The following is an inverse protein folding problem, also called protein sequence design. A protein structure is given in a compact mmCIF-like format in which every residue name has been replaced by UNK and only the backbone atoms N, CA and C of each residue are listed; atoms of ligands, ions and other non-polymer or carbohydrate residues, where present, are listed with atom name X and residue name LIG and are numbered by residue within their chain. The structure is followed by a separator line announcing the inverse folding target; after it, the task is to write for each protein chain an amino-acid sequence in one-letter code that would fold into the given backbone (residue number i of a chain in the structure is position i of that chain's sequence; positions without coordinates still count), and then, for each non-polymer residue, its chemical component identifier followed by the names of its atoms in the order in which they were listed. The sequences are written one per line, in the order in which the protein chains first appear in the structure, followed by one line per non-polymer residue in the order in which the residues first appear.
data_IF_590494165225
#
_entry.id   IF_590494165225
#
_cell.length_a   1.000
_cell.length_b   1.000
_cell.length_c   1.000
_cell.angle_alpha   90.00
_cell.angle_beta   90.00
_cell.angle_gamma   90.00
#
_symmetry.space_group_name_H-M   'P 1'
#
loop_
_entity.id
_entity.type
_entity.pdbx_description
1 polymer ?
#
# COMPACT_ATOMS: atom_id res chain seq x y z
N UNK A 1 -15.85 -4.67 -12.94
CA UNK A 1 -16.46 -3.85 -13.10
C UNK A 1 -15.56 -3.04 -12.99
N UNK A 2 -15.70 -2.84 -12.52
CA UNK A 2 -15.25 -1.69 -11.92
C UNK A 2 -14.95 -1.09 -12.79
N UNK A 3 -15.20 -1.05 -13.72
CA UNK A 3 -14.42 -0.18 -14.46
C UNK A 3 -14.38 1.14 -14.72
N UNK A 4 -15.15 1.37 -13.55
CA UNK A 4 -15.86 3.22 -13.61
C UNK A 4 -14.61 3.80 -13.29
N UNK A 5 -14.59 4.77 -14.15
CA UNK A 5 -13.40 5.57 -13.82
C UNK A 5 -14.08 7.15 -13.29
N UNK A 6 -12.98 8.08 -12.49
CA UNK A 6 -13.39 9.53 -11.93
C UNK A 6 -12.57 10.05 -12.58
N UNK A 7 -13.34 11.27 -13.14
CA UNK A 7 -12.60 12.58 -13.84
C UNK A 7 -12.05 13.08 -12.40
N UNK A 8 -11.19 13.74 -12.04
CA UNK A 8 -10.92 14.34 -11.41
C UNK A 8 -9.60 15.50 -11.50
N UNK A 9 -9.73 16.83 -11.41
CA UNK A 9 -8.96 18.08 -11.29
C UNK A 9 -7.77 17.80 -10.48
N UNK A 10 -6.87 18.07 -9.97
CA UNK A 10 -5.92 18.49 -9.46
C UNK A 10 -5.02 19.29 -9.45
N UNK A 11 -4.78 20.47 -8.58
CA UNK A 11 -3.11 20.52 -8.58
C UNK A 11 -2.54 20.40 -8.31
N UNK A 12 -0.98 20.31 -8.83
CA UNK A 12 0.04 19.69 -8.26
C UNK A 12 1.23 21.16 -9.25
N UNK A 13 2.09 21.73 -8.21
CA UNK A 13 3.23 22.42 -8.58
C UNK A 13 2.58 23.76 -8.93
N UNK A 14 1.28 23.94 -8.30
CA UNK A 14 0.67 25.09 -9.57
C UNK A 14 -0.44 24.62 -11.11
N UNK A 15 0.00 23.31 -11.20
CA UNK A 15 -0.96 23.74 -12.22
C UNK A 15 -1.68 22.74 -12.33
N UNK A 16 -3.02 22.74 -13.21
CA UNK A 16 -4.23 21.92 -13.02
C UNK A 16 -3.82 20.65 -14.10
N UNK A 17 -4.20 19.24 -13.56
CA UNK A 17 -3.90 18.08 -14.24
C UNK A 17 -5.58 17.52 -14.20
N UNK A 18 -6.02 17.04 -15.00
CA UNK A 18 -7.01 15.61 -15.42
C UNK A 18 -6.97 14.61 -14.95
N UNK A 19 -7.08 13.94 -14.02
CA UNK A 19 -6.77 12.27 -14.01
C UNK A 19 -7.96 11.38 -13.78
N UNK A 20 -7.40 10.78 -14.31
CA UNK A 20 -8.88 9.49 -14.70
C UNK A 20 -8.29 8.04 -13.71
N UNK A 21 -9.16 7.48 -13.05
CA UNK A 21 -8.83 6.97 -12.65
C UNK A 21 -10.26 6.16 -11.74
N UNK A 22 -10.03 4.70 -11.47
CA UNK A 22 -11.04 3.71 -10.48
C UNK A 22 -11.18 4.28 -9.01
N UNK A 23 -10.26 5.05 -8.61
CA UNK A 23 -9.91 4.84 -7.40
C UNK A 23 -10.98 6.23 -6.73
N UNK A 24 -11.21 6.37 -5.67
CA UNK A 24 -12.30 7.28 -5.81
C UNK A 24 -12.26 8.57 -5.56
N UNK A 25 -12.73 9.77 -5.97
CA UNK A 25 -11.93 11.01 -6.21
C UNK A 25 -11.06 11.62 -4.90
N UNK A 26 -11.83 11.35 -3.46
CA UNK A 26 -11.38 11.77 -2.21
C UNK A 26 -9.15 11.04 -2.46
N UNK A 27 -9.43 9.68 -2.45
CA UNK A 27 -8.40 9.58 -2.72
C UNK A 27 -7.12 9.49 -3.85
N UNK A 28 -7.99 10.21 -4.92
CA UNK A 28 -6.98 10.63 -6.05
C UNK A 28 -6.32 12.10 -5.34
N UNK A 29 -7.34 13.04 -4.71
CA UNK A 29 -6.90 14.53 -4.52
C UNK A 29 -5.94 13.76 -3.16
N UNK A 30 -6.18 13.06 -2.62
CA UNK A 30 -4.97 12.71 -1.20
C UNK A 30 -3.75 12.76 -1.90
N UNK A 31 -3.68 11.57 -2.89
CA UNK A 31 -2.73 11.36 -3.91
C UNK A 31 -1.91 12.51 -4.47
N UNK A 32 -2.56 13.35 -4.98
CA UNK A 32 -1.99 14.26 -5.49
C UNK A 32 -1.71 15.59 -4.54
N UNK A 33 -2.14 15.58 -3.48
CA UNK A 33 -1.81 16.47 -2.19
C UNK A 33 -0.39 16.01 -1.53
N UNK A 34 -0.20 14.70 -1.54
CA UNK A 34 1.26 13.87 -1.28
C UNK A 34 2.19 14.72 -2.42
N UNK A 35 2.04 14.51 -3.68
CA UNK A 35 2.70 14.61 -4.69
C UNK A 35 3.38 16.33 -4.62
N UNK A 36 2.16 17.10 -4.88
CA UNK A 36 2.63 18.42 -4.67
C UNK A 36 2.99 18.73 -3.27
N UNK A 37 2.66 18.58 -2.08
CA UNK A 37 3.61 18.90 -0.97
C UNK A 37 5.24 18.40 -1.22
N UNK A 38 5.44 17.35 -1.72
CA UNK A 38 6.67 16.52 -1.71
C UNK A 38 7.87 17.59 -2.78
N UNK A 39 7.14 17.65 -4.02
CA UNK A 39 7.59 18.93 -4.80
C UNK A 39 8.28 20.10 -4.25
N UNK A 40 6.93 20.86 -3.70
CA UNK A 40 7.14 22.03 -2.62
C UNK A 40 7.88 22.24 -1.61
N UNK A 41 8.41 20.63 -1.64
CA UNK A 41 9.68 21.00 0.04
C UNK A 41 10.90 20.86 -0.38
N UNK A 42 11.05 20.11 -1.64
CA UNK A 42 11.99 19.97 -2.42
C UNK A 42 12.37 21.71 -2.74
N UNK A 43 11.67 22.16 -3.51
CA UNK A 43 11.60 23.48 -3.92
C UNK A 43 11.58 24.81 -3.00
N UNK A 44 11.40 24.24 -1.70
CA UNK A 44 11.44 25.02 -0.71
C UNK A 44 13.24 25.25 -0.15
N UNK A 45 13.64 23.85 -0.50
CA UNK A 45 15.00 23.50 -0.10
C UNK A 45 16.04 25.02 -0.71
N UNK A 46 15.70 25.27 -1.79
CA UNK A 46 16.43 26.27 -2.95
C UNK A 46 17.52 26.08 -3.44
N UNK A 47 18.09 24.20 -3.11
CA UNK A 47 18.74 23.85 -4.23
C UNK A 47 18.61 23.98 -5.15
N UNK A 48 17.13 23.51 -5.47
CA UNK A 48 16.46 23.02 -7.11
C UNK A 48 15.66 24.15 -7.24
N UNK A 49 15.38 25.02 -8.44
CA UNK A 49 14.35 25.70 -9.01
C UNK A 49 13.99 25.67 -10.04
N UNK A 50 14.15 24.27 -10.63
CA UNK A 50 13.43 23.61 -11.71
C UNK A 50 11.82 22.86 -11.55
N UNK A 51 11.08 23.21 -11.69
CA UNK A 51 10.02 22.29 -11.50
C UNK A 51 10.26 20.68 -11.41
N UNK A 52 10.31 20.41 -12.77
CA UNK A 52 10.33 19.32 -13.51
C UNK A 52 11.91 18.50 -12.70
N UNK A 53 12.66 19.25 -12.21
CA UNK A 53 14.15 18.32 -11.45
C UNK A 53 13.37 18.06 -10.19
N UNK A 54 12.35 19.14 -9.49
CA UNK A 54 11.92 18.83 -8.31
C UNK A 54 10.96 17.99 -8.37
N UNK A 55 10.55 17.53 -9.59
CA UNK A 55 9.24 16.56 -9.69
C UNK A 55 10.12 15.41 -9.38
N UNK A 56 11.01 14.71 -10.34
CA UNK A 56 11.90 13.92 -10.22
C UNK A 56 12.34 13.59 -8.94
N UNK A 57 13.19 14.51 -8.42
CA UNK A 57 13.19 14.14 -7.06
C UNK A 57 12.84 14.07 -5.66
N UNK A 58 11.48 14.32 -5.95
CA UNK A 58 9.95 14.28 -5.31
C UNK A 58 9.69 12.73 -5.29
N UNK A 59 9.56 12.23 -7.03
CA UNK A 59 9.37 10.58 -7.15
C UNK A 59 10.25 10.49 -6.61
N UNK A 60 11.50 10.44 -6.33
CA UNK A 60 12.58 9.45 -5.79
C UNK A 60 12.40 9.54 -4.36
N UNK A 61 12.19 10.28 -3.39
CA UNK A 61 11.79 10.79 -2.22
C UNK A 61 10.42 9.47 -1.68
N UNK A 62 9.92 10.29 -2.71
CA UNK A 62 8.29 8.97 -2.55
C UNK A 62 8.94 7.75 -2.45
N UNK A 63 9.39 7.35 -3.33
CA UNK A 63 9.85 5.84 -3.77
C UNK A 63 10.68 5.35 -3.24
N UNK A 64 10.77 6.37 -2.28
CA UNK A 64 12.25 5.77 -1.46
C UNK A 64 11.46 4.99 0.15
N UNK A 65 10.39 6.08 0.33
CA UNK A 65 9.70 6.07 1.97
C UNK A 65 8.42 4.36 0.87
N UNK A 66 8.37 4.27 -0.07
CA UNK A 66 7.71 3.40 0.08
C UNK A 66 7.93 2.05 0.49
N UNK A 67 9.61 2.20 -0.64
CA UNK A 67 10.79 0.83 -0.35
C UNK A 67 11.03 0.71 1.28
N UNK A 68 10.93 1.92 1.95
CA UNK A 68 11.40 1.42 3.36
C UNK A 68 9.99 1.02 4.39
N UNK A 69 8.71 1.48 3.64
CA UNK A 69 7.56 1.06 4.40
C UNK A 69 7.43 -0.47 3.66
N UNK A 70 7.52 -0.90 2.79
CA UNK A 70 7.35 -2.28 2.51
C UNK A 70 8.58 -3.26 3.34
N UNK A 71 9.50 -2.40 3.24
CA UNK A 71 10.55 -3.49 4.14
C UNK A 71 10.42 -3.70 5.88
N UNK A 72 9.45 -2.28 5.98
CA UNK A 72 9.26 -2.42 7.52
C UNK A 72 8.08 -3.20 7.57
N UNK A 73 7.03 -3.34 6.74
CA UNK A 73 6.44 -4.65 6.00
C UNK A 73 6.60 -6.09 6.52
N UNK A 74 7.18 -6.12 5.28
CA UNK A 74 8.20 -7.61 5.44
C UNK A 74 8.85 -8.27 7.12
N UNK A 75 9.43 -7.28 7.31
CA UNK A 75 10.49 -7.36 8.44
C UNK A 75 9.16 -7.60 10.07
N UNK A 76 8.54 -7.06 10.19
CA UNK A 76 6.83 -7.14 11.24
C UNK A 76 6.78 -8.58 10.09
N UNK A 77 6.14 -9.07 8.95
CA UNK A 77 5.30 -10.29 9.02
C UNK A 77 6.28 -11.25 9.56
N UNK A 78 7.91 -11.11 9.25
CA UNK A 78 8.42 -12.41 9.53
C UNK A 78 8.62 -12.07 11.08
N UNK A 79 8.61 -11.31 11.67
CA UNK A 79 8.26 -11.48 13.50
C UNK A 79 7.27 -11.69 13.66
N UNK A 80 6.26 -11.50 13.59
CA UNK A 80 4.63 -12.48 13.53
C UNK A 80 4.88 -13.71 13.66
N UNK A 81 5.80 -14.27 12.33
CA UNK A 81 5.58 -15.40 11.79
C UNK A 81 6.06 -16.13 12.58
N UNK A 82 7.32 -15.72 13.04
CA UNK A 82 8.43 -16.36 14.15
C UNK A 82 7.70 -16.30 15.56
N UNK A 83 7.19 -15.61 15.83
CA UNK A 83 6.14 -15.14 17.21
C UNK A 83 5.15 -16.82 16.97
N UNK A 84 4.54 -16.66 16.19
CA UNK A 84 3.48 -18.07 15.75
C UNK A 84 3.90 -19.39 16.05
N UNK A 85 5.01 -19.22 15.61
CA UNK A 85 5.86 -20.53 15.64
C UNK A 85 6.55 -20.77 17.33
N UNK A 86 6.97 -19.91 17.59
CA UNK A 86 7.12 -19.96 18.93
C UNK A 86 6.01 -20.58 19.82
N UNK A 87 4.84 -19.99 20.09
CA UNK A 87 3.49 -20.10 20.38
C UNK A 87 3.17 -21.11 20.47
N UNK A 88 3.33 -21.96 19.00
CA UNK A 88 2.63 -23.01 18.58
C UNK A 88 3.69 -24.05 19.14
N UNK A 89 5.09 -23.89 19.75
CA UNK A 89 6.12 -25.17 20.37
C UNK A 89 5.55 -25.35 21.72
N UNK A 90 5.13 -24.27 22.22
CA UNK A 90 4.66 -23.87 23.23
C UNK A 90 3.05 -24.47 23.69
N UNK A 91 2.16 -24.71 23.04
CA UNK A 91 1.39 -25.51 22.91
C UNK A 91 1.43 -26.68 22.81
N UNK A 92 0.30 -27.59 23.89
CA UNK A 92 0.21 -29.12 23.97
C UNK A 92 0.04 -29.38 22.04
N UNK A 93 0.23 -30.58 21.79
CA UNK A 93 0.19 -30.99 20.27
C UNK A 93 -1.66 -31.25 20.18
N UNK A 94 -2.36 -31.80 21.31
CA UNK A 94 -3.71 -32.12 21.04
C UNK A 94 -4.61 -30.78 21.34
N UNK A 95 -4.15 -29.57 21.54
CA UNK A 95 -4.82 -28.74 22.19
C UNK A 95 -5.03 -27.90 20.31
N UNK A 96 -4.05 -27.92 19.62
CA UNK A 96 -3.79 -27.40 18.63
C UNK A 96 -4.84 -26.94 17.59
N UNK A 97 -5.55 -26.00 17.34
CA UNK A 97 -6.43 -25.59 16.49
C UNK A 97 -5.69 -24.95 15.12
N UNK A 98 -4.83 -25.28 14.96
CA UNK A 98 -3.89 -24.74 13.84
C UNK A 98 -4.51 -25.09 11.95
N UNK A 99 -5.65 -26.70 12.17
CA UNK A 99 -6.23 -26.90 10.99
C UNK A 99 -7.61 -25.71 11.03
N UNK A 100 -8.15 -25.76 11.94
CA UNK A 100 -9.42 -24.98 11.71
C UNK A 100 -9.48 -23.88 11.28
N UNK A 101 -8.32 -23.14 11.60
CA UNK A 101 -8.04 -21.77 11.34
C UNK A 101 -7.45 -21.88 10.26
N UNK A 102 -6.68 -22.56 9.66
CA UNK A 102 -6.92 -22.74 8.00
C UNK A 102 -8.03 -22.70 7.13
N UNK A 103 -9.11 -23.68 7.96
CA UNK A 103 -10.47 -23.45 7.15
C UNK A 103 -11.01 -22.54 6.88
N UNK A 104 -10.72 -21.52 8.22
CA UNK A 104 -11.40 -20.05 8.17
C UNK A 104 -10.92 -19.09 6.92
N UNK A 105 -9.45 -19.20 6.68
CA UNK A 105 -8.87 -18.49 6.01
C UNK A 105 -9.43 -18.63 4.22
N UNK A 106 -9.27 -19.91 3.84
CA UNK A 106 -9.61 -20.04 2.58
C UNK A 106 -10.83 -19.30 1.91
N UNK A 107 -12.01 -19.37 2.56
CA UNK A 107 -13.16 -18.98 2.38
C UNK A 107 -12.63 -17.73 1.11
N UNK A 108 -12.46 -17.45 0.77
CA UNK A 108 -12.04 -16.21 -0.22
C UNK A 108 -11.57 -16.96 -1.62
N UNK A 109 -11.89 -17.82 -1.96
CA UNK A 109 -11.93 -17.62 -2.92
C UNK A 109 -12.40 -18.36 -3.59
N UNK A 110 -12.94 -18.23 -3.46
CA UNK A 110 -12.71 -18.39 -3.99
C UNK A 110 -12.89 -19.75 -3.83
N UNK A 111 -13.20 -19.91 -3.85
CA UNK A 111 -13.57 -20.80 -3.86
C UNK A 111 -13.73 -22.04 -4.48
N UNK A 112 -13.81 -22.22 -4.37
CA UNK A 112 -13.89 -22.71 -4.57
C UNK A 112 -14.31 -23.76 -4.14
N UNK A 113 -14.13 -24.17 -3.94
CA UNK A 113 -14.36 -24.53 -3.95
C UNK A 113 -14.08 -25.38 -3.56
N UNK A 114 -14.58 -25.47 -3.66
CA UNK A 114 -14.40 -25.99 -3.32
C UNK A 114 -14.58 -26.79 -3.58
N UNK A 115 -14.84 -26.98 -3.46
CA UNK A 115 -14.54 -27.38 -3.14
C UNK A 115 -14.50 -28.51 -3.45
N UNK A 116 -14.65 -28.81 -3.38
CA UNK A 116 -14.87 -29.09 -2.54
C UNK A 116 -14.86 -30.07 -2.22
N UNK A 117 -15.53 -29.74 -2.25
CA UNK A 117 -15.35 -30.10 -1.09
C UNK A 117 -15.46 -30.38 -0.79
N UNK A 118 -15.52 -30.13 -1.18
CA UNK A 118 -15.81 -29.51 -0.52
C UNK A 118 -15.87 -29.57 -0.03
#
# INVERSE_FOLDING_TARGET
MSGKRHAVRVTIAGEEYPIRSDASPEHTRAVARYVDRAIRDVLAGGTVIETHKAAILAALQITNELFREREATAILADRMRALGDDLRRLLPPAKRVSGAMERVVPADEGGEAAGAER
#
